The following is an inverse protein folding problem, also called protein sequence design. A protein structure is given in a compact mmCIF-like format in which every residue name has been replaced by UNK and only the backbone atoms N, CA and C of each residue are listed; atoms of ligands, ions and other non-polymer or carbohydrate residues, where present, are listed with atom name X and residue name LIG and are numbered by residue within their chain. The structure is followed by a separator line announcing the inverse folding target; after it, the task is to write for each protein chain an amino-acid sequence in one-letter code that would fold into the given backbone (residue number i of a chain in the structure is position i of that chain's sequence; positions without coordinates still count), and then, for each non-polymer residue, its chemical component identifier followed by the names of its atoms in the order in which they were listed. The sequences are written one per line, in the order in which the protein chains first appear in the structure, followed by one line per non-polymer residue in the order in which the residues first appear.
data_IF_042177496131
#
_entry.id   IF_042177496131
#
_cell.length_a   1.000
_cell.length_b   1.000
_cell.length_c   1.000
_cell.angle_alpha   90.00
_cell.angle_beta   90.00
_cell.angle_gamma   90.00
#
_symmetry.space_group_name_H-M   'P 1'
#
loop_
_entity.id
_entity.type
_entity.pdbx_description
1 polymer ?
#
# COMPACT_ATOMS: atom_id res chain seq x y z
N UNK A 1 3.03 3.95 -12.53
CA UNK A 1 1.39 4.05 -12.16
C UNK A 1 1.18 5.36 -11.05
N UNK A 2 0.09 5.81 -11.29
CA UNK A 2 0.23 6.86 -10.15
C UNK A 2 -0.57 6.50 -8.73
N UNK A 3 -0.46 7.43 -7.82
CA UNK A 3 -0.01 6.97 -6.67
C UNK A 3 -1.49 6.64 -5.97
N UNK A 4 -2.84 7.06 -6.74
CA UNK A 4 -4.60 6.64 -6.48
C UNK A 4 -4.64 5.08 -7.00
N UNK A 5 -3.84 5.22 -8.41
CA UNK A 5 -3.98 4.25 -8.77
C UNK A 5 -3.76 3.05 -8.13
N UNK A 6 -2.50 3.04 -7.42
CA UNK A 6 -1.63 1.96 -6.80
C UNK A 6 -2.77 1.77 -5.18
N UNK A 7 -2.95 2.62 -4.76
CA UNK A 7 -4.00 2.58 -3.24
C UNK A 7 -5.41 1.77 -3.62
N UNK A 8 -6.19 1.99 -4.81
CA UNK A 8 -7.32 1.02 -5.26
C UNK A 8 -6.56 -0.30 -5.31
N UNK A 9 -5.18 -0.87 -6.07
CA UNK A 9 -4.76 -2.20 -6.15
C UNK A 9 -4.76 -2.60 -5.40
N UNK A 10 -3.80 -2.35 -3.94
CA UNK A 10 -3.42 -3.14 -2.89
C UNK A 10 -4.38 -2.95 -2.12
N UNK A 11 -5.53 -2.19 -2.06
CA UNK A 11 -6.66 -2.55 -1.30
C UNK A 11 -7.12 -3.65 -1.62
N UNK A 12 -7.61 -3.85 -2.92
CA UNK A 12 -8.08 -5.01 -4.27
C UNK A 12 -7.44 -6.00 -3.41
N UNK A 13 -5.82 -6.14 -3.98
CA UNK A 13 -5.21 -6.93 -3.41
C UNK A 13 -5.09 -7.84 -1.74
N UNK A 14 -5.66 -6.77 -0.99
CA UNK A 14 -5.95 -7.33 0.56
C UNK A 14 -6.93 -7.57 1.10
N UNK A 15 -7.97 -7.83 -0.35
CA UNK A 15 -9.36 -8.44 -0.09
C UNK A 15 -8.77 -10.09 -0.40
N UNK A 16 -8.37 -10.08 -1.54
CA UNK A 16 -8.08 -11.29 -1.83
C UNK A 16 -7.81 -12.23 -1.22
N UNK A 17 -8.32 -13.55 -1.39
CA UNK A 17 -8.31 -14.83 -0.04
C UNK A 17 -6.99 -15.12 0.10
N UNK A 18 -5.35 -15.00 -1.59
CA UNK A 18 -4.49 -15.45 -1.87
C UNK A 18 -3.55 -14.82 -1.17
N UNK A 19 -3.84 -13.24 -0.96
CA UNK A 19 -2.82 -12.30 -0.26
C UNK A 19 -2.57 -12.69 0.82
N UNK A 20 -1.37 -13.02 1.47
CA UNK A 20 -1.09 -13.42 2.60
C UNK A 20 -0.35 -12.56 3.11
N UNK A 21 0.69 -11.66 2.50
CA UNK A 21 1.91 -11.26 2.82
C UNK A 21 1.53 -9.56 1.55
N UNK A 22 2.49 -8.58 2.29
CA UNK A 22 2.80 -7.72 1.07
C UNK A 22 4.25 -6.95 1.67
N UNK A 23 4.80 -6.78 1.02
CA UNK A 23 6.30 -5.94 1.47
C UNK A 23 6.36 -4.47 0.33
N UNK A 24 7.16 -3.40 1.06
CA UNK A 24 7.36 -2.10 0.07
C UNK A 24 9.06 -2.09 0.66
N UNK A 25 9.33 -2.27 -0.77
CA UNK A 25 10.88 -1.64 -1.19
C UNK A 25 11.18 -0.79 -1.93
N UNK A 26 12.53 -0.18 -1.69
CA UNK A 26 13.20 0.92 -3.04
C UNK A 26 12.81 2.12 -2.43
N UNK A 27 12.37 2.92 -1.33
CA UNK A 27 12.30 3.76 -0.54
C UNK A 27 13.55 4.57 -0.16
N UNK A 28 14.25 5.08 -0.48
CA UNK A 28 15.34 6.35 -0.33
C UNK A 28 14.84 7.21 0.12
N UNK A 29 14.99 7.74 1.61
CA UNK A 29 14.78 8.68 2.07
C UNK A 29 15.91 9.73 1.83
N UNK A 30 17.11 9.75 1.46
CA UNK A 30 17.91 10.52 0.60
C UNK A 30 17.62 11.71 -0.22
N UNK A 31 16.99 10.65 -1.13
CA UNK A 31 15.77 11.30 -2.32
C UNK A 31 14.73 11.66 -2.07
N UNK A 32 13.98 11.54 -1.24
CA UNK A 32 12.73 11.88 -0.76
C UNK A 32 12.51 13.22 -0.87
N UNK A 33 11.61 14.15 -1.43
CA UNK A 33 10.84 15.45 -1.05
C UNK A 33 10.19 15.29 -0.27
N UNK A 34 10.02 16.15 0.85
CA UNK A 34 9.19 16.21 1.67
C UNK A 34 8.03 14.90 2.25
N UNK A 35 9.18 14.10 2.26
CA UNK A 35 8.69 12.51 2.84
C UNK A 35 7.67 12.13 1.95
N UNK A 36 7.31 12.50 0.78
CA UNK A 36 6.01 12.66 0.07
C UNK A 36 6.41 10.30 -0.59
N UNK A 37 7.12 10.33 -0.91
CA UNK A 37 7.45 8.55 -1.16
C UNK A 37 7.53 7.74 0.16
N UNK A 38 7.54 8.22 1.30
CA UNK A 38 7.55 7.55 2.52
C UNK A 38 6.07 7.72 2.97
N UNK A 39 5.15 8.99 2.57
CA UNK A 39 3.50 9.11 3.05
C UNK A 39 2.80 8.22 2.00
N UNK A 40 3.14 8.13 0.81
CA UNK A 40 2.61 7.11 -0.31
C UNK A 40 2.52 5.56 0.41
N UNK A 41 4.14 5.15 1.07
CA UNK A 41 4.18 3.72 1.38
C UNK A 41 3.53 3.40 2.51
N UNK A 42 3.18 4.49 3.69
CA UNK A 42 2.43 4.11 4.71
C UNK A 42 1.17 4.24 4.30
N UNK A 43 0.15 4.83 3.59
CA UNK A 43 -0.63 4.84 2.97
C UNK A 43 -1.15 3.38 2.15
N UNK A 44 -0.25 3.15 1.50
CA UNK A 44 -0.16 1.62 0.50
C UNK A 44 -0.51 0.48 1.55
N UNK A 45 0.06 0.47 3.02
CA UNK A 45 0.11 -0.29 4.08
C UNK A 45 -1.40 0.33 4.65
N UNK A 46 -1.65 0.72 4.70
CA UNK A 46 -3.35 0.85 5.64
C UNK A 46 -4.05 0.54 4.18
N UNK A 47 -4.04 1.04 3.66
CA UNK A 47 -4.52 0.83 2.59
C UNK A 47 -4.91 -1.32 2.27
N UNK A 48 -3.75 -1.32 1.87
CA UNK A 48 -3.48 -3.57 2.21
C UNK A 48 -4.42 -3.89 3.58
N UNK A 49 -4.08 -3.45 3.75
CA UNK A 49 -4.50 -3.42 5.76
C UNK A 49 -6.16 -3.57 5.92
N UNK A 50 -6.77 -2.12 5.25
CA UNK A 50 -8.28 -2.39 5.34
C UNK A 50 -8.52 -3.31 4.30
N UNK A 51 -8.48 -3.56 3.34
CA UNK A 51 -8.89 -4.24 2.87
C UNK A 51 -8.79 -5.65 3.28
N UNK A 52 -7.55 -6.22 4.30
CA UNK A 52 -7.25 -7.52 4.44
C UNK A 52 -8.50 -7.63 5.63
N UNK A 53 -8.68 -6.63 6.21
CA UNK A 53 -10.14 -6.13 7.28
C UNK A 53 -11.51 -6.48 6.78
N UNK A 54 -11.94 -6.07 5.49
CA UNK A 54 -13.11 -5.99 4.72
C UNK A 54 -12.96 -7.44 4.34
N UNK A 55 -12.16 -8.02 3.82
CA UNK A 55 -12.16 -9.90 3.68
C UNK A 55 -13.02 -10.38 4.28
N UNK A 56 -13.51 -10.60 5.69
CA UNK A 56 -14.01 -10.95 6.83
C UNK A 56 -15.34 -10.76 6.69
N UNK A 57 -15.56 -9.06 5.95
CA UNK A 57 -17.01 -8.88 6.53
C UNK A 57 -18.06 -9.36 5.49
#
# INVERSE_FOLDING_TARGET
MRTDELFEAVMEAGRHQKANAMDIVCIDYSKDVEKQTLKAAVHVMLDYMTGLKQRHI
#
